data_IF_832096927131
#
_entry.id   IF_832096927131
#
_cell.length_a   1.000
_cell.length_b   1.000
_cell.length_c   1.000
_cell.angle_alpha   90.00
_cell.angle_beta   90.00
_cell.angle_gamma   90.00
#
_symmetry.space_group_name_H-M   'P 1'
#
loop_
_entity.id
_entity.type
_entity.pdbx_description
1 polymer ?
#
# COMPACT_ATOMS: atom_id res chain seq x y z
N UNK A 1 -9.04 -28.12 -21.15
CA UNK A 1 -8.66 -27.82 -19.84
C UNK A 1 -9.08 -26.70 -19.39
N UNK A 2 -10.14 -27.20 -18.18
CA UNK A 2 -10.73 -26.25 -17.23
C UNK A 2 -10.20 -25.47 -16.83
N UNK A 3 -10.02 -23.94 -17.37
CA UNK A 3 -9.16 -22.92 -16.59
C UNK A 3 -10.29 -22.49 -15.74
N UNK A 4 -10.09 -22.66 -14.23
CA UNK A 4 -10.87 -22.15 -13.28
C UNK A 4 -10.48 -20.73 -12.90
N UNK A 5 -11.62 -20.18 -13.34
CA UNK A 5 -11.19 -18.56 -12.74
C UNK A 5 -11.84 -18.43 -11.75
N UNK A 6 -10.73 -18.64 -11.00
CA UNK A 6 -10.93 -17.84 -9.06
C UNK A 6 -10.92 -16.73 -9.06
N UNK A 7 -12.17 -15.95 -8.90
CA UNK A 7 -12.83 -14.78 -8.73
C UNK A 7 -11.68 -14.49 -7.54
N UNK A 8 -10.51 -13.75 -8.17
CA UNK A 8 -9.73 -12.96 -7.09
C UNK A 8 -9.54 -12.07 -6.18
N UNK A 9 -10.88 -12.40 -5.03
CA UNK A 9 -11.40 -11.43 -3.91
C UNK A 9 -10.21 -10.60 -3.48
N UNK A 10 -9.99 -9.40 -3.64
CA UNK A 10 -9.02 -8.70 -3.37
C UNK A 10 -8.90 -8.55 -1.72
N UNK A 11 -7.43 -8.86 -1.26
CA UNK A 11 -7.30 -9.00 -0.03
C UNK A 11 -7.65 -8.14 0.74
N UNK A 12 -8.01 -7.61 2.06
CA UNK A 12 -8.60 -6.84 2.60
C UNK A 12 -7.14 -5.63 3.28
N UNK A 13 -7.11 -4.23 3.19
CA UNK A 13 -6.40 -3.58 4.29
C UNK A 13 -6.83 -3.44 5.46
N UNK A 14 -5.86 -3.97 6.57
CA UNK A 14 -5.20 -3.82 7.95
C UNK A 14 -5.34 -2.55 8.53
N UNK A 15 -5.80 -1.97 9.44
CA UNK A 15 -5.42 -0.56 10.18
C UNK A 15 -4.27 -1.69 11.32
N UNK A 16 -3.01 -0.58 11.52
CA UNK A 16 -1.85 -1.16 12.44
C UNK A 16 -3.20 -0.14 13.67
N UNK A 17 -3.50 -1.27 15.03
CA UNK A 17 -3.73 -0.92 16.06
C UNK A 17 -2.88 -0.77 17.03
N UNK A 18 -2.44 -0.13 18.32
CA UNK A 18 -1.32 -0.58 19.76
C UNK A 18 -2.27 -0.65 20.92
N UNK A 19 -4.22 -0.84 20.68
CA UNK A 19 -4.70 -1.70 22.19
C UNK A 19 -4.22 -3.05 22.03
N UNK A 20 -4.44 -3.24 23.80
CA UNK A 20 -4.21 -4.09 24.42
C UNK A 20 -4.54 -5.02 23.83
N UNK A 21 -4.14 -6.52 23.64
CA UNK A 21 -4.07 -7.74 23.20
C UNK A 21 -4.55 -7.86 21.37
N UNK A 22 -4.26 -6.83 20.54
CA UNK A 22 -4.23 -6.41 19.54
C UNK A 22 -3.46 -7.53 19.24
N UNK A 23 -3.20 -8.32 18.10
CA UNK A 23 -2.32 -9.02 16.94
C UNK A 23 -2.57 -8.32 15.56
N UNK A 24 -1.30 -8.64 15.04
CA UNK A 24 -1.60 -8.06 13.18
C UNK A 24 -2.02 -10.03 12.61
N UNK A 25 -2.95 -9.88 11.93
CA UNK A 25 -3.46 -10.91 11.31
C UNK A 25 -2.42 -11.87 10.58
N UNK A 26 -2.86 -13.17 10.92
CA UNK A 26 -1.37 -14.34 10.55
C UNK A 26 -1.55 -13.58 8.73
N UNK A 27 -0.12 -13.68 7.91
CA UNK A 27 -0.52 -13.65 6.50
C UNK A 27 0.01 -12.09 6.20
N UNK A 28 -0.75 -10.73 6.91
CA UNK A 28 -0.52 -9.60 7.00
C UNK A 28 0.94 -9.39 6.78
N UNK A 29 1.41 -8.30 5.59
CA UNK A 29 2.12 -7.81 5.15
C UNK A 29 2.47 -6.39 5.92
N UNK A 30 3.42 -5.86 6.12
CA UNK A 30 3.02 -4.01 7.24
C UNK A 30 3.83 -3.64 5.85
N UNK A 31 3.38 -2.44 5.54
CA UNK A 31 3.57 -1.67 4.51
C UNK A 31 4.09 0.28 4.68
N UNK A 32 3.88 0.14 6.19
CA UNK A 32 3.81 1.33 6.91
C UNK A 32 5.62 2.03 6.33
N UNK A 33 5.26 3.56 6.84
CA UNK A 33 6.72 4.39 6.40
C UNK A 33 7.90 3.78 6.85
N UNK A 34 7.89 3.09 7.26
CA UNK A 34 9.11 2.32 8.47
C UNK A 34 10.02 0.88 7.46
N UNK A 35 8.85 0.83 6.41
CA UNK A 35 9.53 -0.03 5.28
C UNK A 35 9.92 0.35 3.50
N UNK A 36 10.42 -0.25 3.15
CA UNK A 36 10.10 -0.13 1.45
C UNK A 36 9.42 0.11 0.76
N UNK A 37 7.83 -0.24 1.52
CA UNK A 37 6.65 0.05 0.70
C UNK A 37 6.25 1.16 1.39
N UNK A 38 6.66 1.69 2.25
CA UNK A 38 6.04 3.05 2.22
C UNK A 38 6.25 4.18 1.42
N UNK A 39 5.15 5.28 1.17
CA UNK A 39 4.54 6.27 0.86
C UNK A 39 6.17 7.58 0.89
N UNK A 40 6.62 8.04 0.34
CA UNK A 40 7.80 8.74 0.35
C UNK A 40 7.22 10.40 0.55
N UNK A 41 5.67 10.50 0.19
CA UNK A 41 4.77 11.62 0.50
C UNK A 41 4.34 11.42 1.71
N UNK A 42 5.13 13.11 2.59
CA UNK A 42 4.69 13.08 3.69
C UNK A 42 3.16 13.07 4.29
N UNK A 43 2.75 12.56 4.24
CA UNK A 43 0.81 12.65 4.71
C UNK A 43 0.59 14.34 5.89
N UNK A 44 1.91 13.83 6.92
CA UNK A 44 1.57 15.21 8.10
C UNK A 44 2.07 16.41 7.71
N UNK A 45 2.86 16.21 6.01
CA UNK A 45 2.90 17.75 5.50
C UNK A 45 2.07 18.43 4.32
N UNK A 46 1.16 17.34 3.54
CA UNK A 46 0.51 17.64 2.62
C UNK A 46 -1.19 17.11 3.04
N UNK A 47 -0.84 16.58 3.69
CA UNK A 47 -2.56 15.80 4.12
C UNK A 47 -2.44 14.26 2.84
N UNK A 48 -3.35 13.66 3.52
CA UNK A 48 -3.51 12.46 2.84
C UNK A 48 -3.74 12.01 1.86
N UNK A 49 -5.01 12.82 1.29
CA UNK A 49 -5.48 12.82 -0.46
C UNK A 49 -4.23 13.24 -1.04
N UNK A 50 -3.70 14.23 -1.01
CA UNK A 50 -2.48 15.10 -1.70
C UNK A 50 -1.42 13.99 -1.73
N UNK A 51 -1.18 13.42 -0.11
CA UNK A 51 0.19 12.80 -0.36
C UNK A 51 0.00 11.29 -1.46
N UNK A 52 -1.09 10.30 -1.40
CA UNK A 52 -1.83 9.64 -2.31
C UNK A 52 -1.94 10.18 -3.91
N UNK A 53 -2.80 11.12 -4.39
CA UNK A 53 -2.04 11.89 -5.28
C UNK A 53 -0.83 11.79 -5.78
N UNK A 54 0.01 12.32 -5.17
CA UNK A 54 1.31 12.21 -5.57
C UNK A 54 2.16 10.67 -5.52
N UNK A 55 1.60 10.07 -4.57
CA UNK A 55 2.11 8.72 -4.83
C UNK A 55 1.77 7.99 -5.72
N UNK A 56 0.40 8.17 -6.60
CA UNK A 56 -0.09 7.43 -7.97
C UNK A 56 0.73 8.03 -8.83
N UNK A 57 0.54 9.19 -8.92
CA UNK A 57 1.79 10.33 -9.89
C UNK A 57 2.90 9.63 -10.38
N UNK A 58 3.57 9.54 -8.98
CA UNK A 58 5.12 8.81 -8.44
C UNK A 58 5.15 7.13 -9.20
N UNK A 59 4.16 6.35 -8.58
CA UNK A 59 4.27 4.91 -9.30
C UNK A 59 4.02 4.89 -10.59
N UNK A 60 2.81 5.61 -11.27
CA UNK A 60 2.74 5.83 -12.63
C UNK A 60 4.04 6.75 -13.48
N UNK A 61 5.24 6.32 -13.08
CA UNK A 61 6.40 7.15 -13.39
C UNK A 61 6.89 8.56 -13.72
N UNK A 62 5.85 9.74 -13.16
CA UNK A 62 6.08 10.97 -12.43
C UNK A 62 7.33 11.36 -11.65
N UNK A 63 8.28 11.68 -11.82
CA UNK A 63 9.75 12.25 -11.24
C UNK A 63 10.59 11.21 -11.19
N UNK A 64 11.64 11.14 -10.59
CA UNK A 64 12.68 10.62 -10.23
C UNK A 64 12.03 9.27 -9.39
N UNK A 65 12.77 8.53 -9.83
CA UNK A 65 12.84 6.60 -9.72
C UNK A 65 13.18 6.68 -7.92
N UNK A 66 14.04 6.88 -7.41
CA UNK A 66 13.64 7.42 -6.09
C UNK A 66 13.54 8.56 -5.28
N UNK A 67 12.85 8.54 -3.68
CA UNK A 67 12.89 9.67 -3.35
C UNK A 67 12.84 8.93 -1.55
N UNK A 68 13.20 10.16 -1.00
CA UNK A 68 13.49 9.80 0.60
C UNK A 68 12.33 9.01 1.10
N UNK A 69 12.38 7.72 1.97
CA UNK A 69 11.69 7.19 2.58
C UNK A 69 11.80 7.12 4.20
N UNK A 70 12.11 8.27 4.72
CA UNK A 70 11.97 8.65 6.18
C UNK A 70 13.56 7.82 6.86
N UNK A 71 13.88 8.53 7.69
CA UNK A 71 15.38 8.07 8.77
C UNK A 71 15.44 6.63 8.83
N UNK A 72 14.82 5.39 8.56
CA UNK A 72 14.48 4.19 8.81
C UNK A 72 14.82 3.32 7.54
N UNK A 73 14.11 3.80 6.27
CA UNK A 73 14.31 3.31 4.90
C UNK A 73 15.53 3.64 4.21
N UNK A 74 15.69 4.93 4.51
CA UNK A 74 16.63 6.14 3.67
C UNK A 74 16.05 6.43 2.51
N UNK A 75 16.08 5.81 1.13
CA UNK A 75 15.48 5.64 0.03
C UNK A 75 14.56 4.78 -0.46
N UNK A 76 13.35 5.07 -1.15
CA UNK A 76 12.20 4.21 -1.66
C UNK A 76 12.55 4.32 -2.53
N UNK A 77 12.52 3.19 -3.76
CA UNK A 77 12.34 3.39 -5.39
C UNK A 77 11.38 2.64 -5.67
N UNK A 78 10.41 3.50 -6.73
CA UNK A 78 9.70 2.93 -7.92
C UNK A 78 9.90 2.03 -8.36
N UNK A 79 10.99 1.84 -9.11
CA UNK A 79 11.49 0.26 -9.44
C UNK A 79 11.53 -0.90 -8.74
N UNK A 80 12.12 -0.64 -7.61
CA UNK A 80 11.86 -1.85 -6.39
C UNK A 80 10.72 -2.30 -6.19
N UNK A 81 9.79 -1.10 -5.65
CA UNK A 81 8.06 -1.12 -5.15
C UNK A 81 7.72 -2.07 -6.36
N UNK A 82 7.54 -1.99 -7.75
CA UNK A 82 7.12 -2.56 -9.07
C UNK A 82 7.78 -3.41 -9.09
N UNK A 83 9.31 -3.98 -9.01
CA UNK A 83 9.78 -5.32 -9.35
C UNK A 83 9.11 -6.25 -8.38
N UNK A 84 8.91 -5.86 -7.12
CA UNK A 84 8.57 -6.94 -5.73
C UNK A 84 6.93 -6.70 -5.52
N UNK A 85 5.85 -6.20 -6.49
CA UNK A 85 4.30 -6.49 -6.15
C UNK A 85 4.02 -7.75 -6.30
N UNK A 86 4.34 -8.76 -6.78
CA UNK A 86 4.41 -10.16 -6.60
C UNK A 86 4.36 -10.69 -5.31
N UNK A 87 5.02 -10.33 -4.34
CA UNK A 87 5.37 -10.40 -2.88
C UNK A 87 3.86 -10.20 -2.15
N UNK A 88 3.51 -9.00 -2.71
CA UNK A 88 2.34 -8.55 -1.84
C UNK A 88 0.91 -9.39 -2.43
N UNK A 89 1.26 -10.15 -3.38
CA UNK A 89 0.11 -10.46 -3.70
C UNK A 89 -0.89 -11.56 -3.24
N UNK A 90 -2.11 -11.80 -2.78
CA UNK A 90 -3.02 -12.52 -2.41
C UNK A 90 -2.68 -11.89 -0.62
N UNK A 91 -1.87 -11.23 -0.07
CA UNK A 91 -1.80 -10.92 1.39
C UNK A 91 -2.38 -9.87 1.28
N UNK A 92 -2.81 -9.48 3.28
CA UNK A 92 -4.02 -8.14 3.81
C UNK A 92 -2.90 -7.46 3.62
N UNK A 93 -3.30 -6.23 3.29
CA UNK A 93 -1.57 -5.22 3.70
C UNK A 93 -1.81 -4.09 5.12
N UNK A 94 -1.33 -4.27 5.58
CA UNK A 94 -1.43 -3.08 6.74
C UNK A 94 -0.48 -1.85 6.51
N UNK A 95 -1.28 -0.93 7.16
CA UNK A 95 -0.76 0.16 7.76
C UNK A 95 -1.51 1.17 8.48
N UNK A 96 -0.79 2.13 9.23
CA UNK A 96 -1.24 3.26 10.47
C UNK A 96 -2.67 3.78 9.87
N UNK A 97 -2.31 4.09 8.85
CA UNK A 97 -3.90 5.39 8.35
C UNK A 97 -5.11 4.83 8.90
N UNK A 98 -6.35 5.59 9.12
CA UNK A 98 -7.31 4.91 9.35
C UNK A 98 -8.02 4.22 7.93
N UNK A 99 -9.17 3.70 8.35
CA UNK A 99 -10.28 3.60 6.84
C UNK A 99 -10.29 4.42 6.09
N UNK A 100 -10.45 4.09 4.84
CA UNK A 100 -10.99 4.91 3.88
C UNK A 100 -12.67 4.79 3.88
N UNK A 101 -13.13 6.57 4.10
CA UNK A 101 -14.41 6.61 4.31
C UNK A 101 -14.93 5.79 2.83
N UNK A 102 -16.46 5.31 2.99
CA UNK A 102 -16.98 4.57 1.57
C UNK A 102 -17.47 5.52 1.29
N UNK A 103 -17.07 5.32 -0.30
CA UNK A 103 -17.17 6.02 -1.42
C UNK A 103 -16.33 7.36 -1.64
N UNK A 104 -15.49 7.35 -0.85
CA UNK A 104 -14.72 8.73 -0.83
C UNK A 104 -13.46 8.43 -1.29
N UNK A 105 -11.88 9.10 -1.32
CA UNK A 105 -11.01 8.85 -2.04
C UNK A 105 -9.91 7.86 -1.41
N UNK A 106 -9.21 7.02 -1.98
CA UNK A 106 -8.10 6.42 -0.98
C UNK A 106 -7.55 7.40 0.23
N UNK A 107 -7.18 6.70 1.20
CA UNK A 107 -6.44 7.99 1.67
C UNK A 107 -5.34 7.30 3.01
N UNK A 108 -5.41 5.91 2.43
CA UNK A 108 -3.96 5.11 2.64
C UNK A 108 -3.00 4.89 1.11
N UNK A 109 -1.87 4.61 1.46
CA UNK A 109 -0.98 3.88 -0.21
C UNK A 109 -0.64 2.64 -0.24
N UNK A 110 -1.79 1.90 1.20
CA UNK A 110 -1.53 0.45 1.09
C UNK A 110 -2.41 0.08 0.05
N UNK A 111 -3.78 0.91 -0.16
CA UNK A 111 -5.05 0.77 -0.96
C UNK A 111 -3.91 0.64 -2.52
N UNK A 112 -3.76 1.74 -2.97
CA UNK A 112 -3.17 1.63 -4.27
C UNK A 112 -1.82 0.11 -4.13
N UNK A 113 -1.29 -0.42 -3.49
CA UNK A 113 -0.53 -0.95 -3.56
C UNK A 113 -1.28 -2.47 -3.61
N UNK A 114 -2.65 -2.41 -2.82
CA UNK A 114 -3.38 -3.86 -2.75
C UNK A 114 -3.88 -3.61 -4.31
N UNK A 115 -3.86 -2.33 -5.31
CA UNK A 115 -4.91 -2.59 -6.28
C UNK A 115 -3.70 -2.92 -7.35
N UNK A 116 -2.91 -2.20 -7.49
CA UNK A 116 -1.26 -2.97 -8.16
C UNK A 116 -0.54 -4.56 -8.07
N UNK A 117 -0.82 -5.23 -6.90
CA UNK A 117 -0.54 -6.36 -6.84
C UNK A 117 -1.28 -7.35 -6.94
N UNK A 118 -2.80 -6.95 -7.11
CA UNK A 118 -3.95 -8.02 -6.97
C UNK A 118 -4.72 -7.23 -8.07
N UNK A 119 -4.58 -7.05 -9.47
CA UNK A 119 -4.82 -7.07 -10.82
C UNK A 119 -6.37 -7.46 -11.13
N UNK A 120 -7.32 -6.80 -11.89
CA UNK A 120 -8.43 -7.83 -11.94
C UNK A 120 -9.27 -8.13 -10.43
N UNK A 121 -8.92 -7.77 -9.09
CA UNK A 121 -9.37 -8.16 -8.07
C UNK A 121 -10.41 -7.63 -7.43
N UNK A 122 -11.60 -7.51 -7.80
CA UNK A 122 -12.76 -6.42 -7.48
C UNK A 122 -12.93 -6.11 -5.95
N UNK A 123 -13.41 -4.91 -5.86
CA UNK A 123 -14.02 -4.59 -4.03
C UNK A 123 -15.29 -5.68 -3.66
#
# INVERSE_FOLDING_TARGET
MATTTSTLVRPPRVRLSRARGWRMPAGTIKVDRTTRWGNPFDYRQLGRVEAIRRYIAWINGEGPDERPGGRRVGMVSRAWVLGHLPVLAGHPLACWCPPSTPGGPPICHADVLLDLANPGGGP
#
